data_IF_225503620986
#
_entry.id   IF_225503620986
#
_cell.length_a   1.000
_cell.length_b   1.000
_cell.length_c   1.000
_cell.angle_alpha   90.00
_cell.angle_beta   90.00
_cell.angle_gamma   90.00
#
_symmetry.space_group_name_H-M   'P 1'
#
loop_
_entity.id
_entity.type
_entity.pdbx_description
1 polymer ?
#
# COMPACT_ATOMS: atom_id res chain seq x y z
N UNK A 1 -1.64 29.09 32.80
CA UNK A 1 -0.90 29.90 32.69
C UNK A 1 0.29 30.14 32.33
N UNK A 2 1.30 29.37 31.87
CA UNK A 2 2.21 29.12 31.96
C UNK A 2 2.25 28.68 30.44
N UNK A 3 1.57 28.82 29.96
CA UNK A 3 1.59 28.24 27.98
C UNK A 3 1.80 29.14 27.28
N UNK A 4 1.53 30.59 27.70
CA UNK A 4 1.72 32.19 27.29
C UNK A 4 2.82 32.35 28.13
N UNK A 5 3.78 32.14 28.60
CA UNK A 5 4.89 32.73 29.45
C UNK A 5 5.93 32.82 28.55
N UNK A 6 6.72 33.54 28.30
CA UNK A 6 8.01 34.18 27.56
C UNK A 6 9.19 34.13 28.12
N UNK A 7 10.00 33.20 27.89
CA UNK A 7 11.55 33.13 28.47
C UNK A 7 12.35 34.28 28.06
N UNK A 8 13.47 34.44 28.75
CA UNK A 8 14.40 35.62 28.76
C UNK A 8 14.56 36.50 27.01
N UNK A 9 14.50 35.78 26.12
CA UNK A 9 14.80 35.69 25.04
C UNK A 9 13.30 36.09 24.13
N UNK A 10 11.76 36.24 25.20
CA UNK A 10 11.14 37.01 24.57
C UNK A 10 9.63 35.32 23.97
N UNK A 11 10.50 34.16 23.73
CA UNK A 11 10.34 32.91 23.33
C UNK A 11 8.45 32.70 24.04
N UNK A 12 8.00 32.13 23.22
CA UNK A 12 6.83 31.11 23.96
C UNK A 12 7.47 29.71 24.47
N UNK A 13 7.12 28.56 25.12
CA UNK A 13 7.86 27.31 25.14
C UNK A 13 7.33 26.52 24.09
N UNK A 14 5.90 26.70 23.30
CA UNK A 14 5.96 25.88 22.06
C UNK A 14 7.20 26.61 21.18
N UNK A 15 7.30 27.96 20.67
CA UNK A 15 8.43 28.28 20.09
C UNK A 15 9.70 28.01 20.14
N UNK A 16 10.04 28.27 21.20
CA UNK A 16 11.45 27.38 21.89
C UNK A 16 11.50 25.97 21.56
N UNK A 17 10.55 25.10 21.72
CA UNK A 17 10.51 23.74 21.09
C UNK A 17 10.71 23.52 20.18
N UNK A 18 9.89 24.60 18.79
CA UNK A 18 9.97 24.09 17.80
C UNK A 18 11.62 24.79 16.88
N UNK A 19 11.78 25.73 17.53
CA UNK A 19 13.09 25.91 17.02
C UNK A 19 14.05 24.80 17.37
N UNK A 20 14.26 24.35 18.43
CA UNK A 20 15.19 23.48 19.21
C UNK A 20 14.98 22.25 18.52
N UNK A 21 14.01 22.01 17.74
CA UNK A 21 13.66 20.31 16.96
C UNK A 21 13.32 21.18 15.66
N UNK A 22 13.49 22.06 15.41
CA UNK A 22 13.35 22.49 13.53
C UNK A 22 14.04 21.59 12.66
N UNK A 23 15.69 21.17 12.62
CA UNK A 23 16.17 19.76 12.17
C UNK A 23 15.12 18.45 11.96
N UNK A 24 14.61 17.97 13.51
CA UNK A 24 13.94 16.67 13.75
C UNK A 24 13.11 17.27 12.36
N UNK A 25 12.20 17.82 12.46
CA UNK A 25 11.28 18.17 11.43
C UNK A 25 11.54 17.95 10.43
N UNK A 26 12.49 18.51 9.95
CA UNK A 26 13.04 18.71 8.28
C UNK A 26 13.46 17.18 8.26
N UNK A 27 14.13 16.02 8.83
CA UNK A 27 14.22 15.28 9.08
C UNK A 27 13.04 13.92 8.86
N UNK A 28 12.30 14.45 9.63
CA UNK A 28 10.95 13.50 9.84
C UNK A 28 10.25 13.61 8.33
N UNK A 29 10.41 14.86 7.69
CA UNK A 29 9.98 15.20 6.41
C UNK A 29 10.33 14.82 5.30
N UNK A 30 11.94 15.00 5.25
CA UNK A 30 12.50 14.27 4.17
C UNK A 30 12.75 12.95 4.10
N UNK A 31 12.42 11.88 5.44
CA UNK A 31 12.20 10.31 5.35
C UNK A 31 10.76 9.53 5.15
N UNK A 32 9.76 10.81 5.35
CA UNK A 32 8.30 10.82 4.77
C UNK A 32 8.09 10.75 3.54
N UNK A 33 8.92 11.83 2.98
CA UNK A 33 9.10 12.18 1.23
C UNK A 33 9.31 10.66 0.90
N UNK A 34 10.87 10.70 1.58
CA UNK A 34 11.49 9.65 0.61
C UNK A 34 10.70 7.92 0.76
N UNK A 35 10.04 7.80 1.58
CA UNK A 35 9.19 6.87 2.26
C UNK A 35 8.12 6.86 1.21
N UNK A 36 7.46 8.29 0.60
CA UNK A 36 6.53 8.12 0.31
C UNK A 36 7.23 8.07 -1.66
N UNK A 37 7.78 8.38 -2.04
CA UNK A 37 8.84 8.30 -3.16
C UNK A 37 8.42 6.50 -3.40
N UNK A 38 9.33 5.58 -2.35
CA UNK A 38 9.81 4.19 -2.68
C UNK A 38 8.38 3.39 -2.93
N UNK A 39 7.02 4.10 -2.04
CA UNK A 39 6.27 3.12 -2.08
C UNK A 39 4.69 3.52 -3.69
N UNK A 40 5.46 4.66 -3.89
CA UNK A 40 4.99 5.25 -5.27
C UNK A 40 5.43 4.33 -6.26
N UNK A 41 6.82 3.71 -6.14
CA UNK A 41 7.32 3.40 -7.10
C UNK A 41 6.69 1.54 -7.30
N UNK A 42 6.78 1.19 -6.30
CA UNK A 42 6.21 0.03 -5.26
C UNK A 42 4.85 -0.16 -5.90
N UNK A 43 3.79 0.63 -5.64
CA UNK A 43 2.03 0.81 -5.89
C UNK A 43 1.92 0.88 -7.85
N UNK A 44 2.86 1.69 -8.62
CA UNK A 44 2.71 1.88 -9.91
C UNK A 44 3.15 0.57 -10.41
N UNK A 45 4.27 -0.54 -9.73
CA UNK A 45 4.91 -1.61 -10.44
C UNK A 45 3.63 -2.62 -10.01
N UNK A 46 2.88 -2.57 -8.96
CA UNK A 46 1.58 -3.22 -8.71
C UNK A 46 0.85 -3.04 -9.92
N UNK A 47 0.16 -1.61 -10.18
CA UNK A 47 -0.76 -1.69 -10.90
C UNK A 47 -0.36 -2.07 -12.34
N UNK A 48 0.62 -2.09 -12.85
CA UNK A 48 0.89 -2.22 -14.41
C UNK A 48 1.30 -3.59 -14.48
N UNK A 49 1.69 -4.28 -13.40
CA UNK A 49 1.60 -6.03 -13.65
C UNK A 49 -0.16 -6.71 -13.16
N UNK A 50 -0.72 -5.92 -12.38
CA UNK A 50 -2.10 -6.28 -12.09
C UNK A 50 -2.97 -5.86 -13.36
N UNK A 51 -2.58 -4.77 -13.84
CA UNK A 51 -3.57 -3.89 -15.47
C UNK A 51 -3.22 -5.35 -16.49
N UNK A 52 -1.73 -5.40 -16.78
CA UNK A 52 -1.31 -6.44 -17.58
C UNK A 52 -2.00 -7.80 -17.57
N UNK A 53 -2.15 -8.68 -15.93
CA UNK A 53 -3.10 -10.04 -15.82
C UNK A 53 -4.65 -9.54 -16.25
N UNK A 54 -5.15 -8.16 -16.03
CA UNK A 54 -6.65 -8.19 -16.28
C UNK A 54 -6.42 -8.77 -17.70
N UNK A 55 -5.77 -8.52 -18.88
CA UNK A 55 -6.01 -8.30 -20.33
C UNK A 55 -5.35 -9.93 -20.76
N UNK A 56 -3.92 -10.35 -19.85
CA UNK A 56 -3.50 -11.68 -20.14
C UNK A 56 -4.25 -12.76 -19.16
N UNK A 57 -5.27 -12.74 -19.58
CA UNK A 57 -6.00 -13.88 -18.45
C UNK A 57 -5.22 -15.15 -18.22
N UNK A 58 -5.70 -15.83 -17.25
CA UNK A 58 -4.71 -17.25 -17.04
C UNK A 58 -5.51 -18.31 -18.35
N UNK A 59 -4.99 -18.99 -18.63
CA UNK A 59 -5.41 -19.46 -19.85
C UNK A 59 -6.13 -18.73 -21.27
N UNK A 60 -6.32 -17.70 -21.18
CA UNK A 60 -6.11 -17.24 -22.31
C UNK A 60 -7.62 -17.31 -22.85
N UNK A 61 -8.38 -16.39 -24.33
CA UNK A 61 -9.53 -16.27 -24.82
C UNK A 61 -9.62 -17.30 -25.53
N UNK A 62 -10.81 -17.68 -25.60
CA UNK A 62 -11.51 -19.29 -26.96
C UNK A 62 -11.08 -17.99 -28.29
N UNK A 63 -10.50 -18.68 -29.12
CA UNK A 63 -10.06 -18.11 -30.68
C UNK A 63 -11.58 -17.64 -31.28
N UNK A 64 -12.41 -18.06 -31.43
CA UNK A 64 -13.82 -18.45 -32.07
C UNK A 64 -14.57 -17.64 -31.47
N UNK A 65 -14.64 -17.56 -29.95
CA UNK A 65 -15.46 -16.40 -29.21
C UNK A 65 -15.44 -15.21 -28.33
N UNK A 66 -13.96 -15.22 -28.86
CA UNK A 66 -13.14 -13.68 -27.85
C UNK A 66 -13.07 -13.95 -26.60
N UNK A 67 -13.70 -14.97 -25.81
CA UNK A 67 -14.38 -14.91 -24.42
C UNK A 67 -13.21 -15.93 -23.51
N UNK A 68 -12.88 -15.31 -21.84
CA UNK A 68 -12.22 -15.88 -21.78
C UNK A 68 -12.15 -17.48 -21.56
N UNK A 69 -11.48 -18.29 -21.89
CA UNK A 69 -11.53 -20.09 -21.68
C UNK A 69 -12.00 -20.54 -20.36
N UNK A 70 -11.86 -19.53 -19.26
CA UNK A 70 -12.18 -19.71 -17.92
C UNK A 70 -13.39 -19.63 -17.48
N UNK A 71 -14.32 -18.60 -18.32
CA UNK A 71 -15.41 -18.17 -17.99
C UNK A 71 -16.03 -18.92 -16.89
N UNK A 72 -17.24 -18.57 -16.13
CA UNK A 72 -17.88 -18.95 -15.44
C UNK A 72 -17.40 -19.95 -14.12
N UNK A 73 -15.77 -20.14 -13.97
CA UNK A 73 -15.59 -20.84 -13.36
C UNK A 73 -15.44 -19.86 -11.46
N UNK A 74 -15.24 -20.35 -10.70
CA UNK A 74 -15.60 -19.46 -9.24
C UNK A 74 -14.05 -18.94 -8.83
N UNK A 75 -12.96 -19.89 -9.70
CA UNK A 75 -11.38 -19.09 -8.87
C UNK A 75 -10.96 -18.64 -10.53
N UNK A 76 -11.86 -18.40 -11.42
CA UNK A 76 -11.74 -17.40 -12.54
C UNK A 76 -12.23 -15.52 -12.37
N UNK A 77 -13.83 -16.03 -11.38
CA UNK A 77 -14.17 -14.83 -10.54
C UNK A 77 -13.31 -14.46 -9.48
N UNK A 78 -12.49 -15.09 -8.66
CA UNK A 78 -12.07 -14.85 -7.70
C UNK A 78 -10.65 -13.95 -8.56
N UNK A 79 -10.16 -14.31 -9.18
CA UNK A 79 -9.22 -13.84 -9.99
C UNK A 79 -9.41 -12.40 -10.38
N UNK A 80 -10.22 -12.13 -11.08
CA UNK A 80 -10.97 -11.15 -12.05
C UNK A 80 -11.03 -9.85 -10.54
N UNK A 81 -12.00 -10.51 -9.67
CA UNK A 81 -12.20 -9.49 -8.78
C UNK A 81 -11.10 -9.30 -7.77
N UNK A 82 -9.86 -10.24 -7.43
CA UNK A 82 -8.69 -9.73 -6.49
C UNK A 82 -7.73 -8.92 -7.53
N UNK A 83 -7.64 -8.74 -8.81
CA UNK A 83 -6.72 -8.35 -9.76
C UNK A 83 -7.84 -6.85 -9.49
N UNK A 84 -8.61 -6.69 -9.67
CA UNK A 84 -9.87 -5.34 -10.03
C UNK A 84 -9.43 -4.23 -8.19
N UNK A 85 -9.89 -5.17 -7.36
CA UNK A 85 -9.15 -5.09 -5.93
C UNK A 85 -7.77 -4.30 -5.31
N UNK A 86 -6.80 -5.39 -6.08
CA UNK A 86 -5.47 -4.82 -6.20
C UNK A 86 -5.10 -3.56 -6.85
N UNK A 87 -5.78 -3.58 -7.95
CA UNK A 87 -5.82 -2.06 -8.43
C UNK A 87 -6.10 -1.01 -7.96
N UNK A 88 -7.23 -0.84 -7.13
CA UNK A 88 -7.95 0.20 -6.66
C UNK A 88 -7.33 0.23 -5.56
N UNK A 89 -6.91 -0.18 -4.91
CA UNK A 89 -6.44 -0.52 -3.62
C UNK A 89 -4.53 0.05 -4.03
N UNK A 90 -3.85 -0.06 -4.74
CA UNK A 90 -2.72 0.12 -5.33
C UNK A 90 -2.87 1.72 -5.57
N UNK A 91 -3.78 2.44 -6.57
CA UNK A 91 -4.19 3.14 -7.66
C UNK A 91 -4.19 4.40 -6.26
N UNK A 92 -5.16 3.74 -4.99
CA UNK A 92 -5.86 4.84 -4.17
C UNK A 92 -4.56 5.05 -3.20
N UNK A 93 -3.46 4.16 -2.95
CA UNK A 93 -2.22 4.23 -2.28
C UNK A 93 -1.10 5.33 -3.33
N UNK A 94 -1.17 5.30 -4.34
CA UNK A 94 -0.30 6.13 -5.42
C UNK A 94 -0.81 7.28 -5.51
N UNK A 95 -1.92 7.90 -5.15
CA UNK A 95 -2.62 8.76 -5.39
C UNK A 95 -2.01 9.98 -3.79
N UNK A 96 -2.31 8.77 -2.94
CA UNK A 96 -2.05 9.39 -1.43
C UNK A 96 -0.69 9.65 -1.21
N UNK A 97 -0.08 8.68 -1.65
CA UNK A 97 1.62 9.01 -1.44
C UNK A 97 2.34 10.08 -2.40
N UNK A 98 1.77 10.39 -3.92
CA UNK A 98 1.97 11.63 -4.76
C UNK A 98 1.21 13.13 -3.66
N UNK A 99 0.23 12.81 -3.62
CA UNK A 99 -0.16 13.66 -2.53
C UNK A 99 0.84 14.43 -1.29
N UNK A 100 1.44 13.32 -0.57
CA UNK A 100 2.26 13.54 0.41
C UNK A 100 3.84 14.09 -0.35
N UNK A 101 4.10 13.56 -1.24
CA UNK A 101 5.17 14.29 -2.61
C UNK A 101 5.09 16.02 -2.88
N UNK A 102 4.09 16.18 -3.40
CA UNK A 102 3.19 17.58 -3.86
C UNK A 102 3.25 18.43 -2.63
N UNK A 103 2.39 17.98 -1.22
CA UNK A 103 1.77 18.87 -0.53
C UNK A 103 3.05 19.30 0.00
N UNK A 104 2.96 20.93 0.52
CA UNK A 104 3.94 21.73 0.77
C UNK A 104 2.97 22.36 2.48
N UNK A 105 3.40 21.41 3.33
CA UNK A 105 2.80 20.99 4.88
C UNK A 105 2.87 22.20 5.05
N UNK A 106 2.86 22.94 5.78
CA UNK A 106 2.81 24.21 7.27
C UNK A 106 3.27 23.77 8.42
N UNK A 107 4.16 24.04 9.22
CA UNK A 107 4.68 23.17 10.34
C UNK A 107 3.34 22.43 11.44
N UNK A 108 2.18 23.09 11.61
CA UNK A 108 0.67 22.55 12.58
C UNK A 108 0.25 21.36 11.73
N UNK A 109 0.00 21.58 10.66
CA UNK A 109 -0.60 20.06 9.68
C UNK A 109 0.14 18.95 9.48
N UNK A 110 1.65 20.00 9.51
CA UNK A 110 2.58 18.31 9.19
C UNK A 110 2.77 17.70 10.65
N UNK A 111 2.55 17.64 11.63
CA UNK A 111 2.66 16.47 12.68
C UNK A 111 1.60 15.93 13.04
N UNK A 112 0.26 16.43 12.65
CA UNK A 112 -0.56 14.42 12.71
C UNK A 112 -1.44 14.31 10.95
N UNK A 113 -1.42 15.40 10.44
CA UNK A 113 -1.83 15.08 9.27
C UNK A 113 -1.11 14.20 8.11
N UNK A 114 0.12 14.27 8.07
CA UNK A 114 1.26 13.74 7.54
C UNK A 114 1.32 12.17 7.28
N UNK A 115 1.95 11.43 9.09
CA UNK A 115 1.76 10.53 9.61
C UNK A 115 0.36 9.86 8.66
N UNK A 116 -0.31 10.21 9.72
CA UNK A 116 -1.99 9.66 9.28
C UNK A 116 -2.12 9.24 8.01
N UNK A 117 -1.74 10.06 6.85
CA UNK A 117 -1.91 9.80 5.19
C UNK A 117 -0.79 9.08 5.02
N UNK A 118 0.50 8.79 5.62
CA UNK A 118 1.36 7.92 5.35
C UNK A 118 1.03 6.54 5.82
N UNK A 119 0.44 6.11 6.71
CA UNK A 119 -0.21 5.08 7.62
C UNK A 119 -1.23 4.31 6.35
N UNK A 120 -2.09 5.46 6.17
CA UNK A 120 -3.23 4.97 5.33
C UNK A 120 -2.83 4.70 3.85
N UNK A 121 -1.78 5.45 3.08
CA UNK A 121 -1.29 4.55 1.99
C UNK A 121 -0.43 3.46 2.09
N UNK A 122 0.22 3.16 3.67
CA UNK A 122 0.32 1.80 3.50
C UNK A 122 -0.09 0.89 3.98
N UNK A 123 -1.25 0.75 4.47
CA UNK A 123 -2.74 -0.14 4.75
C UNK A 123 -2.87 -0.73 3.25
N UNK A 124 -3.13 0.79 2.52
CA UNK A 124 -3.85 0.17 1.08
C UNK A 124 -2.53 -0.30 0.48
N UNK A 125 -1.66 0.06 0.59
CA UNK A 125 -0.74 -1.07 -0.67
C UNK A 125 -0.51 -2.16 -0.20
N UNK A 126 -0.13 -2.56 1.37
CA UNK A 126 -0.28 -3.80 2.03
C UNK A 126 -1.90 -4.49 1.60
N UNK A 127 -2.42 -3.81 1.56
CA UNK A 127 -4.21 -4.72 1.38
C UNK A 127 -4.30 -5.14 -0.34
N UNK A 128 -3.41 -4.15 -1.06
CA UNK A 128 -3.44 -4.75 -2.50
C UNK A 128 -2.20 -5.71 -2.80
N UNK A 129 -1.08 -5.65 -2.38
CA UNK A 129 -0.25 -7.09 -1.87
C UNK A 129 -1.01 -8.31 -1.96
N UNK A 130 -2.07 -8.24 -0.81
CA UNK A 130 -2.44 -9.56 -0.58
C UNK A 130 -3.93 -9.86 -1.68
N UNK A 131 -4.33 -8.81 -2.02
CA UNK A 131 -5.54 -9.14 -3.60
C UNK A 131 -4.64 -9.60 -4.33
N UNK A 132 -3.36 -8.88 -4.68
CA UNK A 132 -2.65 -9.36 -5.79
C UNK A 132 -1.78 -11.08 -5.75
N UNK A 133 -1.60 -11.35 -4.11
CA UNK A 133 -1.44 -13.11 -3.92
C UNK A 133 -2.42 -13.36 -4.18
N UNK A 134 -4.10 -13.16 -3.82
CA UNK A 134 -4.97 -14.16 -4.09
C UNK A 134 -5.07 -14.48 -5.57
N UNK A 135 -5.31 -13.16 -6.52
CA UNK A 135 -5.12 -12.99 -7.86
C UNK A 135 -4.32 -14.31 -8.42
N UNK A 136 -2.86 -14.02 -8.12
CA UNK A 136 -1.84 -15.09 -8.25
C UNK A 136 -1.75 -16.90 -7.86
N UNK A 137 -2.92 -17.13 -6.72
CA UNK A 137 -3.34 -18.27 -6.53
C UNK A 137 -4.68 -18.67 -7.48
N UNK A 138 -4.92 -17.99 -7.25
CA UNK A 138 -6.32 -18.39 -8.32
C UNK A 138 -6.22 -18.89 -9.71
N UNK A 139 -5.20 -17.53 -10.28
CA UNK A 139 -4.74 -18.02 -11.90
C UNK A 139 -3.57 -19.38 -11.58
N UNK A 140 -2.56 -19.55 -10.21
CA UNK A 140 -2.12 -20.93 -10.37
C UNK A 140 -2.90 -22.33 -10.65
N UNK A 141 -4.32 -21.94 -9.66
CA UNK A 141 -5.42 -22.92 -9.37
C UNK A 141 -6.15 -23.36 -10.74
N UNK A 142 -6.41 -22.09 -11.56
CA UNK A 142 -7.03 -22.17 -12.82
C UNK A 142 -6.14 -23.11 -13.97
N UNK A 143 -4.89 -23.02 -14.04
CA UNK A 143 -3.72 -23.76 -14.79
C UNK A 143 -3.23 -24.98 -14.66
N UNK A 144 -2.88 -24.62 -13.25
CA UNK A 144 -1.87 -26.59 -12.99
C UNK A 144 -3.34 -27.53 -12.12
N UNK A 145 -4.44 -27.37 -12.86
CA UNK A 145 -5.19 -28.37 -12.56
C UNK A 145 -4.41 -29.80 -12.22
N UNK A 146 -4.16 -30.46 -10.90
CA UNK A 146 -3.49 -31.67 -10.96
C UNK A 146 -2.28 -31.60 -9.82
N UNK A 147 -1.82 -30.22 -10.42
CA UNK A 147 -0.45 -30.11 -9.28
C UNK A 147 -0.35 -29.69 -8.19
N UNK A 148 -1.52 -30.80 -7.04
CA UNK A 148 -1.23 -30.07 -5.57
C UNK A 148 -0.48 -29.15 -4.59
N UNK A 149 0.84 -30.15 -5.27
CA UNK A 149 1.88 -29.54 -4.19
C UNK A 149 2.72 -27.82 -4.90
N UNK A 150 2.21 -27.73 -5.90
CA UNK A 150 2.53 -26.20 -6.19
C UNK A 150 1.26 -24.90 -6.25
N UNK A 151 0.16 -25.91 -5.85
CA UNK A 151 -0.78 -24.69 -5.40
C UNK A 151 -0.42 -24.65 -3.56
N UNK A 152 -0.69 -25.92 -2.96
CA UNK A 152 -0.04 -25.60 -1.48
C UNK A 152 1.43 -24.61 -1.27
N UNK A 153 2.14 -24.96 -1.96
CA UNK A 153 3.12 -24.01 -1.92
C UNK A 153 3.10 -22.67 -2.16
N UNK A 154 2.19 -21.87 -3.06
CA UNK A 154 1.76 -20.73 -3.56
C UNK A 154 1.43 -20.32 -1.89
N UNK A 155 0.01 -20.98 -1.86
CA UNK A 155 -0.73 -20.55 -0.59
C UNK A 155 0.21 -20.42 0.54
N UNK A 156 1.00 -21.20 0.63
CA UNK A 156 2.02 -20.89 1.70
C UNK A 156 2.82 -20.00 1.74
N UNK A 157 3.28 -19.32 0.15
CA UNK A 157 3.92 -17.96 0.48
C UNK A 157 3.12 -16.92 0.53
N UNK A 158 1.67 -16.87 -0.09
CA UNK A 158 0.50 -16.28 0.26
C UNK A 158 0.52 -15.76 1.66
N UNK A 159 0.71 -16.53 2.94
CA UNK A 159 0.65 -16.24 3.80
C UNK A 159 1.66 -15.02 4.63
N UNK A 160 3.05 -14.91 3.80
CA UNK A 160 3.82 -14.31 4.08
C UNK A 160 3.49 -12.44 4.05
N UNK A 161 2.76 -12.14 3.14
CA UNK A 161 2.51 -10.52 3.35
C UNK A 161 1.22 -10.68 4.20
N UNK A 162 0.81 -11.71 4.78
CA UNK A 162 -0.26 -11.49 5.58
C UNK A 162 -0.05 -11.31 6.99
N UNK A 163 1.18 -12.09 7.02
CA UNK A 163 2.02 -12.07 8.15
C UNK A 163 2.73 -10.66 8.66
N UNK A 164 3.33 -9.81 7.74
CA UNK A 164 4.04 -8.61 7.61
C UNK A 164 2.65 -7.88 8.22
N UNK A 165 1.97 -7.71 7.51
CA UNK A 165 0.55 -7.00 7.90
C UNK A 165 0.24 -7.05 9.18
N UNK A 166 -0.20 -8.39 9.57
CA UNK A 166 -0.68 -8.31 10.79
C UNK A 166 0.24 -7.75 11.76
N UNK A 167 1.95 -8.39 11.66
CA UNK A 167 2.75 -7.85 12.51
C UNK A 167 2.95 -6.41 12.27
N UNK A 168 2.98 -6.07 11.62
CA UNK A 168 2.77 -3.87 11.44
C UNK A 168 1.94 -3.50 12.10
N UNK A 169 0.64 -4.06 12.00
CA UNK A 169 -0.78 -3.54 12.48
C UNK A 169 -0.61 -3.94 14.13
N UNK A 170 -0.06 -4.98 15.14
CA UNK A 170 0.26 -5.30 16.04
C UNK A 170 1.71 -4.03 16.54
N UNK A 171 2.64 -3.90 15.74
CA UNK A 171 3.16 -2.33 16.28
C UNK A 171 2.64 -1.13 16.79
N UNK A 172 2.05 -1.52 15.71
CA UNK A 172 1.28 0.14 15.65
C UNK A 172 0.00 0.22 16.83
N UNK A 173 -0.83 -0.94 17.08
CA UNK A 173 -1.05 -0.87 18.49
C UNK A 173 -0.47 -1.14 19.64
N UNK A 174 0.62 -1.11 19.81
CA UNK A 174 1.93 -1.22 20.43
C UNK A 174 2.59 -0.20 21.36
N UNK A 175 2.23 1.31 20.33
CA UNK A 175 2.68 2.22 20.50
C UNK A 175 1.87 3.23 21.00
#
# INVERSE_FOLDING_TARGET
>A
MCKEAKNADGLKPHELFTKNHEQLVNEGRQWAKETASSFTIVGTLIITIMFAAAFTVPGGNDQNKGTPIFLGKNAFSLFIIADVLSLIASTSSVLMFIGILTSRYAEQDFLTSLPTKLLFGLFTILLSVVFMMCAFCAALALMLKGYRWIIIAAIASSVIPILVFMFTLLRIFSE
#
